data_IF_947438347404
#
_entry.id   IF_947438347404
#
_cell.length_a   1.000
_cell.length_b   1.000
_cell.length_c   1.000
_cell.angle_alpha   90.00
_cell.angle_beta   90.00
_cell.angle_gamma   90.00
#
_symmetry.space_group_name_H-M   'P 1'
#
loop_
_entity.id
_entity.type
_entity.pdbx_description
1 polymer ?
#
# COMPACT_ATOMS: atom_id res chain seq x y z
N UNK A 1 -37.96 -21.62 9.73
CA UNK A 1 -37.97 -21.42 8.12
C UNK A 1 -36.51 -20.51 8.68
N UNK A 2 -34.69 -21.74 8.30
CA UNK A 2 -33.81 -21.46 7.90
C UNK A 2 -33.85 -20.03 7.31
N UNK A 3 -33.27 -18.58 7.55
CA UNK A 3 -32.83 -17.92 6.74
C UNK A 3 -31.54 -18.02 5.71
N UNK A 4 -31.54 -18.60 4.57
CA UNK A 4 -30.21 -18.52 4.07
C UNK A 4 -29.79 -17.24 3.68
N UNK A 5 -28.94 -16.86 4.30
CA UNK A 5 -28.08 -15.66 4.34
C UNK A 5 -26.85 -15.96 3.50
N UNK A 6 -27.21 -15.22 1.67
CA UNK A 6 -26.56 -14.91 0.80
C UNK A 6 -25.62 -13.71 0.91
N UNK A 7 -24.56 -14.78 0.48
CA UNK A 7 -23.01 -13.47 0.77
C UNK A 7 -21.94 -13.90 -0.39
N UNK A 8 -21.88 -12.98 -1.23
CA UNK A 8 -20.65 -12.80 -2.17
C UNK A 8 -19.16 -12.24 -1.47
N UNK A 9 -18.46 -13.03 -1.72
CA UNK A 9 -16.73 -12.52 -1.61
C UNK A 9 -15.83 -12.68 -2.32
N UNK A 10 -14.92 -11.25 -2.76
CA UNK A 10 -14.00 -11.61 -3.22
C UNK A 10 -12.89 -11.78 -2.36
N UNK A 11 -12.22 -12.62 -2.98
CA UNK A 11 -10.70 -13.46 -2.20
C UNK A 11 -9.59 -12.33 -3.21
N UNK A 12 -8.80 -12.05 -2.27
CA UNK A 12 -7.41 -11.21 -2.88
C UNK A 12 -6.58 -11.65 -2.20
N UNK A 13 -5.63 -12.25 -2.87
CA UNK A 13 -4.47 -13.31 -2.20
C UNK A 13 -2.83 -12.18 -2.45
N UNK A 14 -2.09 -12.01 -1.68
CA UNK A 14 -0.92 -10.92 -2.22
C UNK A 14 -0.01 -11.94 -0.78
N UNK A 15 0.95 -12.59 -1.67
CA UNK A 15 2.19 -13.35 -0.87
C UNK A 15 3.00 -12.25 -0.06
N UNK A 16 2.35 -11.75 1.12
CA UNK A 16 3.39 -11.08 2.23
C UNK A 16 2.73 -11.60 3.31
N UNK A 17 3.84 -11.85 4.71
CA UNK A 17 3.40 -11.92 6.27
C UNK A 17 3.25 -10.32 6.37
N UNK A 18 2.25 -9.55 6.41
CA UNK A 18 2.10 -8.29 7.06
C UNK A 18 2.40 -7.72 8.35
N UNK A 19 2.92 -8.75 9.36
CA UNK A 19 3.18 -7.97 10.41
C UNK A 19 4.87 -7.81 10.29
N UNK A 20 5.70 -8.89 9.37
CA UNK A 20 7.50 -8.44 8.65
C UNK A 20 7.05 -7.38 7.48
N UNK A 21 6.12 -7.30 7.15
CA UNK A 21 5.93 -6.43 5.75
C UNK A 21 5.92 -4.72 6.54
N UNK A 22 5.15 -4.34 7.09
CA UNK A 22 4.85 -3.52 8.14
C UNK A 22 5.70 -3.12 9.00
N UNK A 23 6.73 -3.52 9.94
CA UNK A 23 8.02 -3.31 10.35
C UNK A 23 8.90 -3.21 9.11
N UNK A 24 9.42 -3.41 8.47
CA UNK A 24 10.45 -3.65 6.94
C UNK A 24 9.89 -2.04 6.19
N UNK A 25 8.62 -1.85 6.15
CA UNK A 25 8.27 -0.84 6.03
C UNK A 25 8.12 0.51 6.87
N UNK A 26 8.01 0.55 8.12
CA UNK A 26 8.17 1.39 9.28
C UNK A 26 9.21 2.07 9.51
N UNK A 27 10.39 0.41 9.78
CA UNK A 27 11.51 0.96 9.72
C UNK A 27 12.23 1.66 8.58
N UNK A 28 11.92 1.07 7.11
CA UNK A 28 12.20 2.10 6.02
C UNK A 28 12.11 3.24 5.59
N UNK A 29 10.56 3.82 6.30
CA UNK A 29 10.40 5.06 5.80
C UNK A 29 11.24 6.00 7.28
N UNK A 30 11.29 5.41 9.24
CA UNK A 30 11.88 5.96 9.36
C UNK A 30 13.36 6.31 9.18
N UNK A 31 14.29 5.12 8.72
CA UNK A 31 15.78 5.22 8.35
C UNK A 31 15.89 6.81 7.66
N UNK A 32 15.14 6.51 6.53
CA UNK A 32 15.06 7.62 5.20
C UNK A 32 14.59 8.42 5.82
N UNK A 33 13.84 9.17 6.63
CA UNK A 33 13.78 10.36 7.00
C UNK A 33 14.87 10.86 7.84
N UNK A 34 14.96 9.86 8.98
CA UNK A 34 16.37 10.59 9.49
C UNK A 34 17.44 10.80 8.66
N UNK A 35 17.45 9.89 7.61
CA UNK A 35 18.91 10.39 6.42
C UNK A 35 18.73 11.67 5.91
N UNK A 36 17.40 11.94 5.41
CA UNK A 36 17.00 13.05 4.51
C UNK A 36 17.01 14.38 5.47
N UNK A 37 17.08 14.36 7.14
CA UNK A 37 16.72 15.53 7.61
C UNK A 37 18.20 15.62 8.00
N UNK A 38 19.38 14.65 8.14
CA UNK A 38 20.90 14.75 8.41
C UNK A 38 21.52 14.93 6.81
N UNK A 39 21.24 14.95 6.18
CA UNK A 39 21.73 15.60 4.73
C UNK A 39 21.37 16.84 4.53
N UNK A 40 19.95 17.16 4.66
CA UNK A 40 19.44 18.99 4.64
C UNK A 40 20.13 19.91 5.64
N UNK A 41 19.95 19.36 7.49
CA UNK A 41 21.11 19.78 8.06
C UNK A 41 22.73 19.62 7.54
N UNK A 42 23.26 18.88 6.79
CA UNK A 42 24.71 18.82 6.88
C UNK A 42 24.33 19.82 5.34
N UNK A 43 23.62 20.00 4.18
CA UNK A 43 23.54 20.96 3.47
C UNK A 43 23.92 22.44 3.99
N UNK A 44 23.07 22.51 5.14
CA UNK A 44 22.52 23.72 5.44
C UNK A 44 23.88 24.60 6.06
N UNK A 45 24.69 23.29 6.84
CA UNK A 45 25.73 24.05 8.29
C UNK A 45 27.07 24.18 6.86
N UNK A 46 27.54 23.39 5.77
CA UNK A 46 28.59 23.38 4.89
C UNK A 46 28.76 23.90 4.03
N UNK A 47 27.20 24.32 3.22
CA UNK A 47 27.18 24.99 2.31
C UNK A 47 26.03 26.53 1.95
N UNK A 48 25.88 26.93 3.36
CA UNK A 48 25.15 28.35 3.50
C UNK A 48 25.41 29.04 2.37
N UNK A 49 27.04 29.24 2.28
CA UNK A 49 27.62 30.26 1.23
C UNK A 49 26.89 30.52 -0.30
N UNK A 50 27.18 29.14 -0.46
CA UNK A 50 27.04 28.76 -1.87
C UNK A 50 25.36 29.00 -2.19
N UNK A 51 24.35 28.78 -0.85
CA UNK A 51 23.02 29.07 -1.25
C UNK A 51 22.85 30.33 -0.98
N UNK A 52 23.35 31.25 -0.47
CA UNK A 52 22.90 32.67 -0.48
C UNK A 52 23.25 33.31 -1.45
N UNK A 53 23.45 32.67 -3.09
CA UNK A 53 23.78 33.25 -3.72
C UNK A 53 22.22 33.55 -5.05
N UNK A 54 22.07 34.88 -4.98
CA UNK A 54 20.48 35.18 -5.92
C UNK A 54 19.89 33.82 -6.22
N UNK A 55 20.62 33.53 -7.11
CA UNK A 55 20.20 32.44 -7.92
C UNK A 55 19.96 31.04 -7.56
N UNK A 56 20.56 30.97 -6.25
CA UNK A 56 20.59 29.48 -5.94
C UNK A 56 18.92 29.71 -4.49
N UNK A 57 19.21 30.56 -3.89
CA UNK A 57 18.50 31.20 -2.67
C UNK A 57 17.00 30.13 -2.86
N UNK A 58 15.85 30.06 -3.54
CA UNK A 58 15.28 28.85 -3.85
C UNK A 58 15.26 27.55 -3.39
N UNK A 59 16.36 27.02 -3.52
CA UNK A 59 16.90 25.97 -3.17
C UNK A 59 17.14 25.89 -1.08
N UNK A 60 17.71 27.32 -0.51
CA UNK A 60 17.66 27.48 0.96
C UNK A 60 16.66 27.32 1.12
N UNK A 61 15.14 28.06 0.43
CA UNK A 61 13.95 28.15 0.90
C UNK A 61 13.71 26.86 0.84
N UNK A 62 13.34 25.77 0.18
CA UNK A 62 12.78 24.41 -0.21
C UNK A 62 13.42 23.65 1.17
N UNK A 63 15.10 23.64 1.28
CA UNK A 63 15.98 22.90 2.44
C UNK A 63 15.06 23.52 4.04
N UNK A 64 14.76 24.60 3.79
CA UNK A 64 14.36 24.93 5.06
C UNK A 64 12.91 24.73 5.51
N UNK A 65 11.95 24.24 4.37
CA UNK A 65 10.71 23.68 4.75
C UNK A 65 10.59 22.27 4.69
N UNK A 66 11.65 21.51 4.97
CA UNK A 66 11.88 19.76 4.60
C UNK A 66 11.91 20.07 6.22
N UNK A 67 10.51 18.93 6.71
CA UNK A 67 10.60 18.65 7.93
C UNK A 67 9.66 17.18 7.96
N UNK A 68 9.44 16.88 9.16
CA UNK A 68 8.70 15.09 9.19
C UNK A 68 7.10 15.22 8.46
N UNK A 69 6.44 16.70 8.50
CA UNK A 69 5.02 16.73 7.88
C UNK A 69 5.26 16.74 6.28
N UNK A 70 5.93 18.08 5.96
CA UNK A 70 6.64 18.53 4.65
C UNK A 70 6.90 17.60 3.56
N UNK A 71 7.73 16.55 4.01
CA UNK A 71 8.64 15.79 3.45
C UNK A 71 7.55 15.44 2.52
N UNK A 72 6.20 14.79 2.64
CA UNK A 72 5.46 13.73 2.01
C UNK A 72 5.02 15.13 0.58
N UNK A 73 5.16 15.90 0.75
CA UNK A 73 4.50 16.77 -0.04
C UNK A 73 5.23 17.59 -1.18
N UNK A 74 6.86 17.65 -1.01
CA UNK A 74 7.77 18.28 -1.01
C UNK A 74 8.44 17.88 -2.45
N UNK A 75 8.94 18.45 -3.59
CA UNK A 75 9.51 18.32 -4.34
C UNK A 75 10.34 19.05 -5.26
N UNK A 76 11.67 19.01 -5.67
CA UNK A 76 12.47 20.23 -6.14
C UNK A 76 13.23 19.34 -7.51
N UNK A 77 13.69 20.35 -8.33
CA UNK A 77 14.67 19.60 -9.50
C UNK A 77 15.97 19.75 -8.42
N UNK A 78 16.63 18.44 -9.36
CA UNK A 78 18.42 18.61 -8.38
C UNK A 78 18.90 19.16 -9.21
N UNK A 79 20.18 20.05 -8.58
CA UNK A 79 21.17 21.28 -9.04
C UNK A 79 22.04 19.94 -9.70
N UNK A 80 22.69 20.36 -10.73
CA UNK A 80 23.47 19.70 -11.73
C UNK A 80 24.94 20.57 -11.53
N UNK A 81 25.26 20.93 -10.82
CA UNK A 81 26.73 21.89 -10.51
C UNK A 81 27.84 21.12 -10.56
N UNK A 82 28.84 21.26 -11.00
CA UNK A 82 29.82 20.46 -11.04
C UNK A 82 31.34 21.66 -11.15
N UNK A 83 30.86 22.70 -11.63
CA UNK A 83 32.48 23.44 -11.75
C UNK A 83 33.46 23.20 -10.40
N UNK A 84 32.96 22.84 -9.59
CA UNK A 84 34.41 22.32 -8.26
C UNK A 84 34.43 21.18 -7.39
N UNK A 85 34.96 20.82 -6.71
CA UNK A 85 34.78 19.79 -6.20
C UNK A 85 33.63 19.56 -5.31
N UNK A 86 33.98 20.99 -4.30
CA UNK A 86 32.53 21.36 -3.50
C UNK A 86 31.03 21.49 -4.05
N UNK A 87 30.85 21.70 -5.41
CA UNK A 87 29.90 22.30 -6.28
C UNK A 87 29.17 20.44 -6.81
N UNK A 88 30.39 19.85 -6.98
CA UNK A 88 29.81 18.02 -7.33
C UNK A 88 29.12 17.44 -6.03
N UNK A 89 30.23 17.60 -4.93
CA UNK A 89 29.64 16.93 -3.73
C UNK A 89 28.08 17.59 -3.48
N UNK A 90 27.93 19.16 -3.11
CA UNK A 90 26.27 19.64 -2.90
C UNK A 90 25.36 19.49 -3.74
N UNK A 91 26.09 19.11 -5.16
CA UNK A 91 24.79 18.39 -6.05
C UNK A 91 24.40 16.78 -5.85
N UNK A 92 25.70 16.23 -5.45
CA UNK A 92 25.16 14.56 -4.60
C UNK A 92 24.49 14.72 -3.62
N UNK A 93 24.75 15.76 -2.62
CA UNK A 93 24.25 15.64 -1.46
C UNK A 93 22.09 15.80 -1.74
N UNK A 94 21.95 16.87 -2.73
CA UNK A 94 20.84 17.09 -3.03
C UNK A 94 20.48 15.69 -3.81
N UNK A 95 21.15 15.04 -4.61
CA UNK A 95 20.51 13.82 -5.42
C UNK A 95 20.15 12.96 -4.17
N UNK A 96 21.03 12.81 -3.22
CA UNK A 96 20.77 11.58 -2.14
C UNK A 96 19.88 11.90 -1.19
N UNK A 97 19.68 13.56 -0.72
CA UNK A 97 17.92 13.95 -0.39
C UNK A 97 17.17 14.07 -0.93
N UNK A 98 16.79 13.86 -2.67
CA UNK A 98 15.90 13.45 -3.29
C UNK A 98 15.70 12.08 -3.34
N UNK A 99 16.65 11.38 -3.06
CA UNK A 99 16.07 10.01 -3.58
C UNK A 99 15.97 9.16 -1.87
N UNK A 100 16.36 9.57 -0.84
CA UNK A 100 15.47 9.85 0.81
C UNK A 100 14.33 10.23 0.75
N UNK A 101 14.13 11.24 0.13
CA UNK A 101 12.58 11.90 0.17
C UNK A 101 11.65 11.03 -0.44
N UNK A 102 11.84 10.56 -1.87
CA UNK A 102 11.58 9.45 -2.89
C UNK A 102 11.15 8.23 -1.93
N UNK A 103 11.92 7.80 -0.92
CA UNK A 103 11.56 6.51 -0.26
C UNK A 103 10.45 6.78 0.48
N UNK A 104 10.48 7.93 1.52
CA UNK A 104 9.68 8.14 2.66
C UNK A 104 8.58 8.36 1.93
N UNK A 105 8.07 9.13 0.62
CA UNK A 105 6.89 9.44 0.03
C UNK A 105 6.19 7.92 -0.50
N UNK A 106 6.79 6.71 -0.80
CA UNK A 106 6.42 5.64 -0.98
C UNK A 106 5.50 5.46 0.06
N UNK A 107 4.37 4.99 -0.21
CA UNK A 107 3.79 3.79 0.50
C UNK A 107 4.09 2.88 1.01
N UNK A 108 3.34 2.98 2.11
CA UNK A 108 4.11 2.03 3.31
C UNK A 108 3.02 1.29 3.70
N UNK A 109 2.06 1.19 3.45
CA UNK A 109 0.80 -0.56 3.65
C UNK A 109 0.46 -0.89 2.46
N UNK A 110 -0.06 -2.32 3.09
CA UNK A 110 -0.90 -3.12 1.86
C UNK A 110 -2.34 -2.74 1.97
N UNK A 111 -2.82 -3.11 0.71
CA UNK A 111 -4.59 -2.57 0.22
C UNK A 111 -5.32 -3.76 -0.34
N UNK A 112 -6.18 -3.79 0.10
CA UNK A 112 -7.21 -4.24 -0.89
C UNK A 112 -7.83 -3.59 -2.06
N UNK A 113 -7.61 -4.07 -3.36
CA UNK A 113 -7.43 -2.98 -4.21
C UNK A 113 -8.55 -3.47 -5.38
N UNK A 114 -9.85 -2.79 -5.12
CA UNK A 114 -11.35 -3.13 -6.12
C UNK A 114 -10.15 -2.55 -7.44
N UNK A 115 -10.83 -2.98 -8.61
CA UNK A 115 -10.76 -2.31 -9.82
C UNK A 115 -12.06 -1.06 -9.74
N UNK A 116 -11.95 -0.25 -10.52
CA UNK A 116 -13.48 0.85 -10.54
C UNK A 116 -14.23 -0.01 -11.71
N UNK A 117 -13.81 -0.92 -12.95
CA UNK A 117 -14.79 -1.74 -13.65
C UNK A 117 -15.58 -2.54 -12.43
N UNK A 118 -14.64 -3.22 -11.58
CA UNK A 118 -15.58 -4.51 -10.94
C UNK A 118 -16.58 -3.71 -10.08
N UNK A 119 -16.25 -2.38 -9.32
CA UNK A 119 -17.77 -1.60 -8.52
C UNK A 119 -18.22 -1.43 -9.30
N UNK A 120 -18.39 -1.49 -10.86
CA UNK A 120 -19.78 -0.84 -11.40
C UNK A 120 -20.34 -2.24 -11.38
N UNK A 121 -19.74 -3.19 -11.69
CA UNK A 121 -20.01 -4.52 -11.82
C UNK A 121 -20.94 -5.43 -10.62
N UNK A 122 -20.73 -4.76 -9.24
CA UNK A 122 -20.58 -4.94 -7.74
C UNK A 122 -22.04 -4.20 -7.66
N UNK A 123 -22.24 -3.33 -7.79
CA UNK A 123 -23.00 -1.91 -7.40
C UNK A 123 -24.54 -2.70 -8.57
N UNK A 124 -24.54 -3.24 -9.59
CA UNK A 124 -25.77 -3.54 -10.51
C UNK A 124 -25.82 -4.82 -9.47
N UNK A 125 -25.21 -5.65 -9.49
CA UNK A 125 -25.47 -6.71 -8.74
C UNK A 125 -26.35 -6.95 -7.34
N UNK A 126 -25.10 -5.87 -6.73
CA UNK A 126 -26.13 -4.86 -5.28
C UNK A 126 -27.43 -4.67 -5.42
N UNK A 127 -27.72 -4.43 -6.78
CA UNK A 127 -28.82 -3.24 -6.82
C UNK A 127 -30.14 -4.26 -7.17
N UNK A 128 -29.54 -5.19 -8.22
CA UNK A 128 -30.57 -5.93 -8.83
C UNK A 128 -31.22 -7.21 -7.91
N UNK A 129 -30.47 -7.76 -6.96
CA UNK A 129 -30.26 -8.74 -6.22
C UNK A 129 -30.56 -9.00 -4.58
N UNK A 130 -30.10 -7.56 -3.98
CA UNK A 130 -29.93 -6.95 -3.05
C UNK A 130 -29.00 -8.10 -1.91
N UNK A 131 -28.00 -8.43 -2.56
CA UNK A 131 -26.66 -9.35 -1.85
C UNK A 131 -25.71 -8.70 -1.42
N UNK A 132 -25.90 -8.66 -0.13
CA UNK A 132 -24.53 -7.79 0.16
C UNK A 132 -23.10 -8.21 -0.23
N UNK A 133 -21.49 -7.53 -0.81
CA UNK A 133 -20.66 -7.86 -1.26
C UNK A 133 -19.38 -7.29 -0.74
N UNK A 134 -18.25 -8.72 -0.26
CA UNK A 134 -17.47 -7.89 0.41
C UNK A 134 -15.71 -7.98 -0.30
N UNK A 135 -15.03 -7.79 -0.18
CA UNK A 135 -13.48 -7.90 0.01
C UNK A 135 -12.75 -8.39 0.98
N UNK A 136 -12.43 -9.83 0.95
CA UNK A 136 -11.36 -10.36 1.83
C UNK A 136 -9.76 -10.01 0.87
N UNK A 137 -8.96 -9.32 1.93
CA UNK A 137 -7.68 -9.73 1.69
C UNK A 137 -6.71 -9.98 2.38
N UNK A 138 -6.27 -11.43 2.21
CA UNK A 138 -5.76 -12.72 2.70
C UNK A 138 -4.02 -12.96 2.36
N UNK A 139 -3.13 -12.71 4.28
CA UNK A 139 -2.06 -12.76 3.75
C UNK A 139 -1.55 -13.90 4.35
N UNK A 140 -0.52 -14.39 4.69
CA UNK A 140 0.02 -15.60 5.13
C UNK A 140 0.09 -15.56 6.55
N UNK A 141 -0.07 -14.35 7.23
CA UNK A 141 -0.12 -14.36 8.74
C UNK A 141 -1.66 -13.92 9.16
N UNK A 142 -2.39 -13.29 8.19
CA UNK A 142 -3.65 -12.46 8.99
C UNK A 142 -4.65 -12.21 7.66
N UNK A 143 -5.81 -11.68 7.65
CA UNK A 143 -6.43 -11.08 6.92
C UNK A 143 -7.57 -10.11 7.46
N UNK A 144 -7.83 -9.37 6.63
CA UNK A 144 -8.81 -8.30 6.43
C UNK A 144 -10.21 -8.11 5.30
N UNK A 145 -11.08 -7.44 6.16
CA UNK A 145 -12.18 -7.52 5.30
C UNK A 145 -12.95 -6.25 5.15
N UNK A 146 -13.17 -5.71 4.23
CA UNK A 146 -14.45 -4.39 4.12
C UNK A 146 -15.42 -4.68 3.21
N UNK A 147 -16.74 -3.72 3.66
CA UNK A 147 -17.73 -4.31 2.82
C UNK A 147 -17.96 -3.56 1.38
N UNK A 148 -18.42 -3.54 0.27
CA UNK A 148 -19.07 -2.77 -0.37
C UNK A 148 -19.13 -1.33 -0.49
N UNK A 149 -20.50 -1.41 0.23
CA UNK A 149 -20.84 -0.11 1.22
C UNK A 149 -19.86 0.76 1.85
N UNK A 150 -19.13 0.04 2.55
CA UNK A 150 -17.71 0.73 3.14
C UNK A 150 -16.62 1.41 1.98
N UNK A 151 -16.66 0.66 0.99
CA UNK A 151 -15.72 1.33 0.06
C UNK A 151 -16.92 2.71 -0.61
N UNK A 152 -17.90 2.64 -1.05
CA UNK A 152 -18.52 3.39 -1.27
C UNK A 152 -18.94 4.49 -0.04
N UNK A 153 -18.80 4.17 1.30
CA UNK A 153 -18.59 5.92 1.85
C UNK A 153 -17.25 6.35 2.10
N UNK A 154 -16.12 5.20 1.94
CA UNK A 154 -15.17 5.92 1.67
C UNK A 154 -14.97 6.69 1.05
N UNK A 155 -15.09 6.71 -0.63
CA UNK A 155 -15.04 7.63 -1.70
C UNK A 155 -16.12 8.23 -1.67
N UNK A 156 -16.91 8.22 -1.11
CA UNK A 156 -18.13 9.16 -1.12
C UNK A 156 -17.60 10.22 -0.27
N UNK A 157 -16.26 10.14 0.70
CA UNK A 157 -16.06 11.45 1.44
C UNK A 157 -14.33 11.34 1.47
N UNK A 158 -14.38 12.78 0.97
CA UNK A 158 -12.71 13.29 0.00
C UNK A 158 -11.86 13.35 1.43
N UNK A 159 -12.12 13.43 2.46
CA UNK A 159 -11.15 13.96 3.50
C UNK A 159 -10.64 12.34 3.99
N UNK A 160 -10.92 11.45 3.46
CA UNK A 160 -10.45 9.88 3.88
C UNK A 160 -9.62 9.62 2.66
N UNK A 161 -9.46 10.28 1.30
CA UNK A 161 -8.11 9.97 1.10
C UNK A 161 -7.50 10.43 1.27
N UNK A 162 -6.07 9.75 0.80
CA UNK A 162 -4.38 9.68 1.45
C UNK A 162 -4.29 9.05 2.51
N UNK A 163 -5.80 8.78 3.24
CA UNK A 163 -5.58 7.65 4.83
C UNK A 163 -6.36 6.62 4.78
N UNK A 164 -7.61 6.59 4.02
CA UNK A 164 -8.93 5.47 3.97
C UNK A 164 -8.61 4.91 2.35
N UNK A 165 -8.09 5.40 1.65
CA UNK A 165 -7.90 5.33 -0.02
C UNK A 165 -7.14 6.08 -0.78
N UNK A 166 -6.64 5.41 -1.68
CA UNK A 166 -5.77 6.24 -2.68
C UNK A 166 -6.68 5.64 -4.11
N UNK A 167 -6.68 6.52 -5.19
CA UNK A 167 -7.19 6.20 -6.46
C UNK A 167 -5.66 6.11 -7.19
N UNK A 168 -5.50 5.07 -8.27
CA UNK A 168 -4.28 4.96 -9.16
C UNK A 168 -4.20 4.62 -10.14
N UNK A 169 -3.92 5.12 -11.16
CA UNK A 169 -3.73 3.54 -12.26
C UNK A 169 -2.37 3.70 -13.03
N UNK A 170 -2.08 2.23 -12.16
CA UNK A 170 -1.09 1.39 -12.28
C UNK A 170 -0.86 0.82 -13.68
N UNK A 171 0.53 0.88 -14.13
CA UNK A 171 0.59 0.61 -16.03
C UNK A 171 0.57 -0.84 -15.72
N UNK A 172 1.32 -1.32 -14.18
CA UNK A 172 1.57 -2.98 -14.26
C UNK A 172 -0.57 -3.52 -14.02
N UNK A 173 -1.29 -2.89 -14.18
CA UNK A 173 -2.47 -2.91 -14.06
C UNK A 173 -3.38 -2.56 -15.06
N UNK A 174 -2.48 -3.04 -16.40
CA UNK A 174 -3.11 -2.05 -18.01
C UNK A 174 -4.21 -0.66 -17.37
N UNK A 175 -3.11 0.15 -16.94
CA UNK A 175 -3.65 1.61 -16.50
C UNK A 175 -5.44 1.59 -15.92
N UNK A 176 -5.79 0.53 -15.78
CA UNK A 176 -6.74 0.11 -15.19
C UNK A 176 -7.12 1.27 -13.75
N UNK A 177 -7.91 1.74 -13.65
CA UNK A 177 -8.16 2.58 -12.33
C UNK A 177 -8.62 1.56 -11.28
N UNK A 178 -8.25 1.76 -10.25
CA UNK A 178 -7.59 1.20 -9.06
C UNK A 178 -7.96 1.86 -7.73
N UNK A 179 -8.59 1.22 -7.11
CA UNK A 179 -9.07 2.21 -5.63
C UNK A 179 -7.83 0.75 -4.62
N UNK A 180 -7.25 1.80 -3.50
CA UNK A 180 -6.44 1.18 -3.24
C UNK A 180 -6.60 1.36 -1.54
N UNK A 181 -7.59 0.47 -0.76
CA UNK A 181 -8.09 0.58 0.32
C UNK A 181 -6.82 0.09 1.65
N UNK A 182 -6.57 0.96 2.16
CA UNK A 182 -5.41 0.96 3.18
C UNK A 182 -6.02 -0.06 4.31
N UNK A 183 -5.50 -1.53 4.70
CA UNK A 183 -5.61 -2.43 5.02
C UNK A 183 -5.78 -2.14 6.63
N UNK A 184 -4.92 -1.20 7.05
CA UNK A 184 -5.18 -0.49 8.71
C UNK A 184 -6.59 -0.21 9.07
N UNK A 185 -7.44 0.34 8.21
CA UNK A 185 -8.51 1.16 8.29
C UNK A 185 -9.91 0.16 7.45
N UNK A 186 -9.30 -1.21 7.81
CA UNK A 186 -10.91 -2.16 7.50
C UNK A 186 -10.48 -3.20 8.46
N UNK A 187 -11.78 -4.14 8.65
CA UNK A 187 -11.55 -5.02 9.65
C UNK A 187 -10.84 -6.29 9.48
N UNK A 188 -10.47 -6.74 10.44
CA UNK A 188 -8.94 -7.92 11.00
C UNK A 188 -10.22 -9.02 10.98
N UNK A 189 -10.36 -10.02 9.97
CA UNK A 189 -11.13 -10.98 9.76
C UNK A 189 -10.68 -12.32 10.46
N UNK A 190 -9.25 -12.27 10.46
CA UNK A 190 -8.64 -13.37 10.83
C UNK A 190 -7.22 -13.01 11.54
N UNK A 191 -6.84 -13.03 12.98
CA UNK A 191 -5.38 -12.76 13.27
C UNK A 191 -4.45 -13.20 13.61
N UNK A 192 -4.24 -14.73 12.84
CA UNK A 192 -3.48 -16.00 12.79
C UNK A 192 -3.96 -16.77 11.37
N UNK A 193 -2.72 -17.07 10.40
CA UNK A 193 -2.94 -17.81 9.19
C UNK A 193 -2.12 -18.89 9.48
N UNK A 194 -2.04 -20.14 10.10
CA UNK A 194 -1.10 -21.30 9.58
C UNK A 194 -1.04 -21.43 8.60
N UNK A 195 -0.06 -21.16 7.37
CA UNK A 195 0.41 -21.42 6.38
C UNK A 195 0.15 -22.99 5.82
N UNK A 196 -0.54 -23.22 4.62
CA UNK A 196 -0.70 -24.91 4.17
C UNK A 196 0.97 -25.28 3.64
N UNK A 197 1.23 -26.45 3.42
CA UNK A 197 1.73 -27.53 3.18
C UNK A 197 1.96 -27.00 1.92
N UNK A 198 2.95 -27.33 1.06
CA UNK A 198 3.36 -26.74 -0.02
C UNK A 198 3.94 -28.10 -0.70
N UNK A 199 3.36 -28.82 -1.93
CA UNK A 199 3.90 -30.12 -2.31
C UNK A 199 4.60 -29.67 -4.07
N UNK A 200 5.24 -30.21 -4.57
CA UNK A 200 5.88 -30.02 -6.24
C UNK A 200 4.70 -31.14 -7.02
N UNK A 201 3.94 -30.86 -7.59
CA UNK A 201 3.22 -32.13 -8.40
C UNK A 201 3.78 -32.01 -9.99
N UNK A 202 3.76 -33.40 -10.49
CA UNK A 202 4.37 -33.77 -11.77
C UNK A 202 2.78 -34.46 -12.05
N UNK A 203 2.47 -33.73 -13.55
CA UNK A 203 0.89 -33.87 -14.08
C UNK A 203 1.76 -34.48 -15.40
N UNK A 204 1.61 -36.11 -15.68
CA UNK A 204 1.60 -35.95 -17.31
C UNK A 204 0.67 -36.42 -17.77
N UNK A 205 0.17 -35.01 -18.72
CA UNK A 205 -0.45 -34.99 -20.00
C UNK A 205 -0.56 -35.51 -21.36
N UNK A 206 -1.49 -35.94 -22.11
CA UNK A 206 -1.85 -36.51 -23.35
C UNK A 206 -0.42 -35.96 -24.58
N UNK A 207 0.40 -36.72 -24.97
CA UNK A 207 1.42 -36.52 -25.94
C UNK A 207 2.75 -36.56 -24.85
N UNK A 208 2.95 -37.03 -24.06
CA UNK A 208 4.23 -37.08 -23.06
C UNK A 208 4.28 -35.71 -22.67
N UNK A 209 3.59 -34.70 -22.63
CA UNK A 209 3.47 -33.74 -22.02
C UNK A 209 3.79 -33.67 -20.71
N UNK A 210 4.30 -32.76 -19.73
CA UNK A 210 4.64 -32.86 -18.74
C UNK A 210 4.44 -31.34 -17.79
N UNK A 211 3.14 -31.33 -16.98
CA UNK A 211 2.69 -30.39 -16.46
C UNK A 211 3.64 -29.98 -14.62
N UNK A 212 4.26 -29.35 -14.38
CA UNK A 212 4.51 -29.20 -13.10
C UNK A 212 3.84 -28.15 -12.33
N UNK A 213 3.80 -27.99 -11.16
CA UNK A 213 2.38 -27.13 -10.27
C UNK A 213 2.81 -27.17 -8.74
N UNK A 214 2.64 -26.64 -7.96
CA UNK A 214 2.41 -26.26 -6.95
C UNK A 214 1.11 -26.75 -6.13
N UNK A 215 1.00 -27.85 -5.27
CA UNK A 215 -0.22 -28.08 -4.61
C UNK A 215 0.11 -27.55 -3.19
N UNK A 216 -1.45 -26.90 -2.53
CA UNK A 216 -1.48 -26.50 -1.01
C UNK A 216 -2.37 -27.32 -0.17
N UNK A 217 -2.12 -28.00 0.19
CA UNK A 217 -3.12 -28.75 1.76
C UNK A 217 -2.88 -28.22 2.80
N UNK A 218 -3.69 -28.87 3.68
CA UNK A 218 -4.06 -28.11 4.78
C UNK A 218 -4.03 -26.56 4.55
N UNK A 219 -3.42 -26.12 5.72
CA UNK A 219 -3.64 -24.99 6.33
C UNK A 219 -4.54 -24.38 7.22
N UNK A 220 -4.87 -23.31 7.92
CA UNK A 220 -5.65 -23.15 9.31
C UNK A 220 -5.92 -21.54 9.30
N UNK A 221 -7.01 -20.86 9.01
CA UNK A 221 -6.92 -19.49 9.17
C UNK A 221 -7.73 -19.50 10.91
N UNK A 222 -7.41 -18.78 11.68
CA UNK A 222 -8.04 -18.56 13.07
C UNK A 222 -9.00 -17.29 12.84
N UNK A 223 -10.22 -17.33 12.60
CA UNK A 223 -10.78 -15.73 12.64
C UNK A 223 -11.42 -15.29 13.72
N UNK A 224 -11.01 -14.07 13.68
CA UNK A 224 -11.84 -12.48 14.68
C UNK A 224 -13.21 -12.91 14.48
N UNK A 225 -14.00 -13.90 15.15
CA UNK A 225 -15.42 -14.18 15.18
C UNK A 225 -16.41 -13.04 15.66
N UNK A 226 -15.78 -12.05 16.47
CA UNK A 226 -16.74 -10.94 16.17
C UNK A 226 -16.34 -9.56 15.33
N UNK A 227 -15.30 -9.81 14.83
CA UNK A 227 -14.66 -8.82 14.05
C UNK A 227 -15.71 -9.19 12.59
N UNK A 228 -15.60 -10.31 12.55
CA UNK A 228 -16.31 -10.97 11.44
C UNK A 228 -17.96 -11.15 11.23
N UNK A 229 -18.21 -11.64 12.53
CA UNK A 229 -19.86 -10.76 12.51
C UNK A 229 -20.39 -9.65 12.03
N UNK A 230 -19.80 -8.53 12.86
CA UNK A 230 -20.03 -7.19 12.77
C UNK A 230 -19.71 -6.65 11.04
N UNK A 231 -18.25 -7.07 10.24
CA UNK A 231 -18.41 -6.80 8.98
C UNK A 231 -19.35 -7.19 8.16
N UNK A 232 -20.00 -8.81 8.66
CA UNK A 232 -20.98 -9.04 8.06
C UNK A 232 -22.77 -8.66 8.42
N UNK A 233 -22.54 -7.63 9.66
CA UNK A 233 -23.78 -7.53 10.08
C UNK A 233 -25.05 -8.42 10.72
N UNK A 234 -24.30 -9.50 11.45
CA UNK A 234 -24.77 -11.17 12.14
C UNK A 234 -24.95 -10.53 13.50
N UNK A 235 -26.21 -10.58 14.14
CA UNK A 235 -26.24 -10.49 15.44
C UNK A 235 -26.01 -11.77 16.10
N UNK A 236 -26.83 -13.07 15.71
CA UNK A 236 -26.65 -14.33 16.36
C UNK A 236 -26.48 -15.76 14.88
N UNK A 237 -25.85 -16.45 15.56
CA UNK A 237 -25.40 -17.89 15.07
C UNK A 237 -26.71 -18.99 15.51
#
# INVERSE_FOLDING_TARGET
MSKKLLLVWKFVKRAFLLDKYEEEMQNRTATNLDKAIEIKNRILSEYLDILEHPKKKHYLEILTTINENTIYAIDFRRPSWSATDRFAELSQLFKDLKDNIKIVQKRDYLSITPKVEDLKVVYKWVENFNVPHYYLQVFFDKSYGVSFNDILLFLGDPQKEGEYYEISKDVKNQNKTTIKINTRKTTQVAYKVKEPEHNSVRREMGRGRLLFYVTFEKGTAYLDVDNLKRLLNIEEF
#
